data_IF_728010212487
#
_entry.id   IF_728010212487
#
_cell.length_a   1.000
_cell.length_b   1.000
_cell.length_c   1.000
_cell.angle_alpha   90.00
_cell.angle_beta   90.00
_cell.angle_gamma   90.00
#
_symmetry.space_group_name_H-M   'P 1'
#
loop_
_entity.id
_entity.type
_entity.pdbx_description
1 polymer ?
#
# COMPACT_ATOMS: atom_id res chain seq x y z
N UNK A 1 -20.02 85.54 -89.27
CA UNK A 1 -19.39 84.45 -89.55
C UNK A 1 -18.27 84.46 -89.61
N UNK A 2 -17.74 83.44 -88.47
CA UNK A 2 -15.79 82.65 -88.68
C UNK A 2 -15.77 82.95 -89.65
N UNK A 3 -13.88 83.45 -90.33
CA UNK A 3 -13.94 83.06 -91.36
C UNK A 3 -13.20 81.58 -91.38
N UNK A 4 -12.56 81.13 -92.82
CA UNK A 4 -12.23 79.86 -92.89
C UNK A 4 -11.02 79.77 -92.33
N UNK A 5 -10.30 80.68 -91.78
CA UNK A 5 -9.02 80.14 -90.94
C UNK A 5 -9.63 80.15 -89.28
N UNK A 6 -10.45 80.94 -88.85
CA UNK A 6 -10.71 80.69 -87.99
C UNK A 6 -11.78 79.41 -87.36
N UNK A 7 -12.21 78.88 -88.54
CA UNK A 7 -13.23 77.48 -88.76
C UNK A 7 -12.28 76.10 -88.42
N UNK A 8 -11.12 76.36 -89.14
CA UNK A 8 -10.03 75.19 -88.94
C UNK A 8 -9.49 75.26 -87.40
N UNK A 9 -8.76 76.44 -86.90
CA UNK A 9 -8.04 76.92 -85.96
C UNK A 9 -9.30 76.25 -84.88
N UNK A 10 -10.74 76.48 -85.17
CA UNK A 10 -11.39 75.96 -83.77
C UNK A 10 -11.77 74.39 -84.16
N UNK A 11 -11.65 73.96 -85.41
CA UNK A 11 -12.11 72.36 -85.40
C UNK A 11 -10.41 71.59 -84.70
N UNK A 12 -9.34 72.43 -84.69
CA UNK A 12 -7.94 71.84 -84.81
C UNK A 12 -7.67 71.55 -83.00
N UNK A 13 -8.62 72.80 -82.15
CA UNK A 13 -8.56 72.95 -81.34
C UNK A 13 -9.38 71.87 -80.42
N UNK A 14 -10.23 71.55 -80.96
CA UNK A 14 -11.70 70.55 -80.27
C UNK A 14 -10.93 69.65 -80.55
N UNK A 15 -10.61 68.80 -81.70
CA UNK A 15 -9.66 67.67 -81.64
C UNK A 15 -8.23 67.37 -81.46
N UNK A 16 -7.83 68.48 -80.83
CA UNK A 16 -6.29 68.47 -80.06
C UNK A 16 -7.36 68.16 -78.70
N UNK A 17 -8.67 68.55 -77.90
CA UNK A 17 -8.86 68.55 -76.89
C UNK A 17 -8.84 67.65 -76.35
N UNK A 18 -9.78 66.60 -77.92
CA UNK A 18 -10.94 65.45 -77.51
C UNK A 18 -9.72 64.77 -77.54
N UNK A 19 -8.79 64.07 -78.32
CA UNK A 19 -7.59 63.59 -78.77
C UNK A 19 -7.04 63.36 -77.22
N UNK A 20 -6.76 64.46 -76.15
CA UNK A 20 -6.49 64.91 -75.11
C UNK A 20 -7.05 63.96 -74.12
N UNK A 21 -9.05 64.04 -73.86
CA UNK A 21 -9.49 63.38 -73.25
C UNK A 21 -9.27 62.05 -73.27
N UNK A 22 -9.28 61.17 -74.77
CA UNK A 22 -9.64 60.32 -75.25
C UNK A 22 -8.02 59.65 -74.53
N UNK A 23 -7.20 60.10 -74.47
CA UNK A 23 -5.97 59.47 -74.21
C UNK A 23 -6.05 59.87 -72.58
N UNK A 24 -6.53 60.11 -71.59
CA UNK A 24 -6.66 60.61 -70.21
C UNK A 24 -7.39 59.75 -70.06
N UNK A 25 -8.96 59.28 -70.89
CA UNK A 25 -9.55 57.88 -70.49
C UNK A 25 -9.02 56.42 -70.78
N UNK A 26 -8.37 56.43 -71.83
CA UNK A 26 -7.71 55.00 -72.60
C UNK A 26 -6.35 54.68 -71.26
N UNK A 27 -5.84 55.80 -70.83
CA UNK A 27 -4.50 55.44 -70.12
C UNK A 27 -5.44 55.33 -68.28
N UNK A 28 -6.76 55.31 -68.37
CA UNK A 28 -6.90 54.90 -67.03
C UNK A 28 -6.94 55.63 -65.82
N UNK A 29 -7.08 57.09 -66.46
CA UNK A 29 -7.00 58.51 -65.46
C UNK A 29 -8.15 59.01 -65.80
N UNK A 30 -9.51 58.54 -65.65
CA UNK A 30 -10.96 58.90 -65.79
C UNK A 30 -10.71 60.68 -64.64
N UNK A 31 -11.75 61.74 -65.34
CA UNK A 31 -11.37 62.72 -64.91
C UNK A 31 -11.44 63.03 -63.53
N UNK A 32 -12.45 62.07 -62.78
CA UNK A 32 -13.02 62.16 -61.51
C UNK A 32 -12.47 60.43 -60.95
N UNK A 33 -11.82 60.39 -60.17
CA UNK A 33 -11.11 59.32 -59.20
C UNK A 33 -11.35 59.56 -57.80
N UNK A 34 -11.74 60.65 -57.39
CA UNK A 34 -12.22 61.06 -55.79
C UNK A 34 -12.72 60.13 -55.32
N UNK A 35 -13.61 59.46 -55.12
CA UNK A 35 -14.82 58.67 -54.56
C UNK A 35 -13.81 56.94 -54.56
N UNK A 36 -13.08 56.63 -55.21
CA UNK A 36 -11.89 55.41 -54.76
C UNK A 36 -11.19 55.54 -53.68
N UNK A 37 -11.16 54.76 -52.69
CA UNK A 37 -11.05 54.46 -51.18
C UNK A 37 -9.11 53.86 -51.29
N UNK A 38 -8.19 53.71 -52.32
CA UNK A 38 -7.31 53.14 -51.99
C UNK A 38 -6.09 54.26 -52.63
N UNK A 39 -5.18 53.63 -52.13
CA UNK A 39 -4.24 55.08 -51.54
C UNK A 39 -3.59 55.46 -53.10
N UNK A 40 -3.73 54.51 -54.28
CA UNK A 40 -3.17 54.38 -55.68
C UNK A 40 -4.28 54.98 -56.15
N UNK A 41 -5.72 55.95 -55.94
CA UNK A 41 -6.39 56.41 -56.94
C UNK A 41 -6.35 57.31 -58.22
N UNK A 42 -4.95 57.67 -58.19
CA UNK A 42 -4.79 59.09 -59.08
C UNK A 42 -4.69 58.40 -60.39
N UNK A 43 -4.84 56.98 -60.40
CA UNK A 43 -4.94 55.65 -61.77
C UNK A 43 -5.66 54.43 -61.52
N UNK A 44 -6.91 54.49 -62.41
CA UNK A 44 -7.34 52.89 -62.61
C UNK A 44 -6.68 51.60 -61.84
N UNK A 45 -5.40 51.58 -62.64
CA UNK A 45 -4.91 50.61 -63.01
C UNK A 45 -3.82 50.21 -61.72
N UNK A 46 -3.45 51.68 -60.68
CA UNK A 46 -2.60 51.68 -60.08
C UNK A 46 -3.52 51.17 -58.47
N UNK A 47 -4.98 51.51 -58.89
CA UNK A 47 -5.64 51.53 -57.48
C UNK A 47 -5.77 49.64 -57.78
N UNK A 48 -6.64 49.29 -58.93
CA UNK A 48 -6.72 48.01 -59.38
C UNK A 48 -5.66 46.95 -58.37
N UNK A 49 -4.49 47.44 -58.80
CA UNK A 49 -3.14 46.38 -58.77
C UNK A 49 -2.77 46.20 -56.98
N UNK A 50 -2.94 47.76 -56.26
CA UNK A 50 -3.46 48.08 -55.27
C UNK A 50 -4.23 46.79 -54.11
N UNK A 51 -5.50 46.83 -55.07
CA UNK A 51 -6.44 45.93 -54.65
C UNK A 51 -6.15 44.17 -54.75
N UNK A 52 -5.78 43.87 -55.74
CA UNK A 52 -5.35 42.98 -56.06
C UNK A 52 -4.27 42.34 -54.67
N UNK A 53 -3.25 43.56 -54.41
CA UNK A 53 -2.04 43.01 -53.76
C UNK A 53 -2.45 42.86 -52.62
N UNK A 54 -3.27 43.49 -51.75
CA UNK A 54 -4.49 43.15 -50.76
C UNK A 54 -4.93 41.92 -50.53
N UNK A 55 -5.72 41.55 -51.99
CA UNK A 55 -6.94 40.14 -52.03
C UNK A 55 -5.08 39.01 -52.15
N UNK A 56 -4.21 39.13 -52.93
CA UNK A 56 -3.50 38.14 -52.72
C UNK A 56 -3.08 37.82 -51.48
N UNK A 57 -2.39 39.27 -50.49
CA UNK A 57 -1.99 38.90 -49.29
C UNK A 57 -2.98 38.49 -48.44
N UNK A 58 -4.41 38.45 -48.39
CA UNK A 58 -5.93 37.53 -47.60
C UNK A 58 -6.26 36.24 -48.21
N UNK A 59 -5.78 36.20 -49.33
CA UNK A 59 -5.42 34.74 -50.24
C UNK A 59 -4.48 33.56 -49.57
N UNK A 60 -3.36 34.50 -49.56
CA UNK A 60 -1.88 34.35 -49.14
C UNK A 60 -1.78 33.64 -47.73
N UNK A 61 -2.93 33.64 -47.06
CA UNK A 61 -2.55 32.94 -45.35
C UNK A 61 -1.83 34.64 -44.40
N UNK A 62 -0.53 35.06 -45.28
CA UNK A 62 0.63 35.58 -45.06
C UNK A 62 0.20 36.88 -43.59
N UNK A 63 -0.92 36.60 -43.18
CA UNK A 63 -1.25 38.20 -42.18
C UNK A 63 -2.23 37.18 -41.14
N UNK A 64 -2.32 36.57 -40.82
CA UNK A 64 -2.84 35.75 -39.78
C UNK A 64 -2.74 34.79 -39.10
N UNK A 65 -2.62 33.23 -40.06
CA UNK A 65 -2.71 31.75 -40.03
C UNK A 65 -1.40 31.00 -40.86
N UNK A 66 -0.52 30.49 -39.86
CA UNK A 66 0.82 29.81 -40.14
C UNK A 66 0.74 28.89 -38.99
N UNK A 67 1.09 27.25 -39.96
CA UNK A 67 1.57 26.94 -39.10
C UNK A 67 3.00 25.96 -39.06
N UNK A 68 4.26 26.73 -39.61
CA UNK A 68 5.17 26.59 -40.07
C UNK A 68 5.82 26.90 -38.78
N UNK A 69 5.77 28.31 -38.43
CA UNK A 69 6.30 29.21 -37.33
C UNK A 69 5.36 29.44 -36.31
N UNK A 70 6.39 29.06 -34.82
CA UNK A 70 5.53 30.21 -34.00
C UNK A 70 6.29 31.79 -33.74
N UNK A 71 4.93 32.68 -34.18
CA UNK A 71 5.43 34.24 -33.95
C UNK A 71 4.04 34.93 -33.44
N UNK A 72 4.90 35.86 -32.88
CA UNK A 72 3.50 36.59 -32.62
C UNK A 72 2.81 37.49 -33.36
N UNK A 73 3.47 37.59 -34.51
CA UNK A 73 2.30 38.19 -36.02
C UNK A 73 1.48 37.37 -36.62
N UNK A 74 1.42 35.56 -35.99
CA UNK A 74 0.78 34.55 -37.05
C UNK A 74 -0.24 33.67 -35.65
N UNK A 75 -0.77 32.74 -36.21
CA UNK A 75 -1.68 32.14 -35.24
C UNK A 75 -1.61 30.81 -36.06
N UNK A 76 -1.73 29.79 -35.34
CA UNK A 76 -1.54 28.49 -35.78
C UNK A 76 -2.90 28.18 -36.15
N UNK A 77 -3.45 27.03 -37.05
CA UNK A 77 -4.68 26.84 -37.46
C UNK A 77 -4.89 25.68 -36.17
N UNK A 78 -6.52 25.32 -36.66
CA UNK A 78 -6.97 24.49 -34.82
C UNK A 78 -6.78 22.72 -34.81
N UNK A 79 -6.22 22.72 -36.22
CA UNK A 79 -5.80 21.25 -36.10
C UNK A 79 -4.41 21.42 -36.03
N UNK A 80 -2.97 22.30 -36.14
CA UNK A 80 -2.11 21.61 -35.22
C UNK A 80 -1.94 22.55 -34.02
N UNK A 81 -2.92 23.26 -33.19
CA UNK A 81 -3.34 23.61 -31.74
C UNK A 81 -3.81 21.85 -31.59
N UNK A 82 -4.56 21.18 -31.89
CA UNK A 82 -5.39 19.79 -31.78
C UNK A 82 -3.91 18.80 -31.73
N UNK A 83 -3.30 18.59 -32.90
CA UNK A 83 -1.92 17.97 -32.73
C UNK A 83 -0.83 18.26 -32.09
N UNK A 84 -0.99 19.37 -31.77
CA UNK A 84 0.48 19.90 -30.70
C UNK A 84 -0.16 19.38 -29.35
N UNK A 85 -1.46 19.51 -29.05
CA UNK A 85 -1.84 18.39 -27.70
C UNK A 85 -2.00 17.69 -27.23
N UNK A 86 -2.38 17.02 -28.66
CA UNK A 86 -2.46 15.52 -28.76
C UNK A 86 -0.70 14.87 -28.16
N UNK A 87 0.06 15.71 -29.21
CA UNK A 87 1.38 15.08 -29.06
C UNK A 87 2.01 14.84 -27.31
N UNK A 88 1.32 16.29 -27.18
CA UNK A 88 1.92 16.93 -25.74
C UNK A 88 1.38 15.94 -24.57
N UNK A 89 0.01 15.47 -24.72
CA UNK A 89 -0.97 14.13 -24.00
C UNK A 89 0.13 12.90 -24.23
N UNK A 90 0.31 12.49 -25.47
CA UNK A 90 0.60 11.26 -25.66
C UNK A 90 2.62 11.01 -25.12
N UNK A 91 3.01 12.22 -24.53
CA UNK A 91 4.70 12.56 -24.01
C UNK A 91 3.99 12.11 -22.70
N UNK A 92 2.87 12.43 -22.12
CA UNK A 92 2.45 12.80 -20.22
C UNK A 92 1.44 11.50 -19.98
N UNK A 93 1.15 11.03 -20.80
CA UNK A 93 0.64 9.68 -20.44
C UNK A 93 0.97 8.69 -21.10
N UNK A 94 1.64 8.07 -21.21
CA UNK A 94 2.51 7.34 -22.17
C UNK A 94 3.28 6.11 -21.67
N UNK A 95 4.82 7.17 -21.20
CA UNK A 95 5.77 6.40 -20.68
C UNK A 95 6.40 6.68 -19.24
N UNK A 96 6.16 8.16 -18.67
CA UNK A 96 6.48 8.10 -17.79
C UNK A 96 5.76 7.54 -16.17
N UNK A 97 4.57 7.56 -16.26
CA UNK A 97 3.42 6.66 -15.34
C UNK A 97 3.86 5.56 -15.29
N UNK A 98 3.43 4.29 -16.40
CA UNK A 98 4.05 3.19 -16.45
C UNK A 98 4.97 2.79 -16.39
N UNK A 99 6.22 3.12 -16.10
CA UNK A 99 7.37 2.59 -15.38
C UNK A 99 7.92 2.78 -13.95
N UNK A 100 6.93 4.25 -13.81
CA UNK A 100 7.01 4.56 -12.28
C UNK A 100 6.20 3.14 -11.56
N UNK A 101 4.86 2.40 -12.16
CA UNK A 101 4.13 1.15 -11.34
C UNK A 101 4.37 0.15 -11.79
N UNK A 102 5.66 -0.24 -10.98
CA UNK A 102 6.08 -1.73 -11.18
C UNK A 102 5.64 -2.67 -9.82
N UNK A 103 5.13 -4.13 -10.37
CA UNK A 103 4.41 -4.60 -9.42
C UNK A 103 5.65 -5.53 -9.10
N UNK A 104 6.66 -6.03 -9.98
CA UNK A 104 7.34 -7.06 -10.07
C UNK A 104 8.35 -6.93 -9.24
N UNK A 105 8.75 -6.03 -8.90
CA UNK A 105 10.02 -5.54 -8.43
C UNK A 105 10.07 -4.18 -7.41
N UNK A 106 10.36 -4.71 -5.76
CA UNK A 106 10.44 -3.92 -5.27
C UNK A 106 11.69 -2.88 -5.51
N UNK A 107 11.37 -1.39 -5.71
CA UNK A 107 12.39 -0.36 -6.02
C UNK A 107 12.21 0.89 -5.41
N UNK A 108 13.56 1.60 -5.58
CA UNK A 108 13.33 2.86 -4.62
C UNK A 108 12.91 3.55 -6.05
N UNK A 109 12.97 3.44 -6.94
CA UNK A 109 12.70 4.71 -8.27
C UNK A 109 11.12 4.36 -8.81
N UNK A 110 10.53 3.13 -7.99
CA UNK A 110 9.21 2.49 -8.70
C UNK A 110 8.26 2.60 -7.25
N UNK A 111 7.06 2.43 -7.61
CA UNK A 111 6.43 1.96 -6.49
C UNK A 111 5.07 0.91 -7.01
N UNK A 112 4.84 0.86 -6.08
CA UNK A 112 3.57 -0.25 -6.09
C UNK A 112 2.17 0.39 -6.81
N UNK A 113 1.98 -0.48 -7.12
CA UNK A 113 0.04 -0.44 -7.16
C UNK A 113 -0.63 -0.47 -6.08
N UNK A 114 -1.68 0.05 -5.93
CA UNK A 114 -2.79 -0.04 -4.95
C UNK A 114 -3.02 -1.27 -4.62
N UNK A 115 -3.67 -2.48 -5.31
CA UNK A 115 -3.66 -3.39 -5.06
C UNK A 115 -2.49 -4.25 -4.89
N UNK A 116 -1.21 -4.04 -5.34
CA UNK A 116 0.30 -4.77 -5.05
C UNK A 116 0.07 -4.01 -3.24
N UNK A 117 0.03 -3.08 -2.95
CA UNK A 117 -0.03 -2.51 -1.51
C UNK A 117 -0.64 -3.06 -0.76
N UNK A 118 -1.87 -3.32 -1.09
CA UNK A 118 -2.79 -4.21 -0.42
C UNK A 118 -2.26 -5.40 0.11
N UNK A 119 -2.14 -6.22 -0.92
CA UNK A 119 -1.62 -7.38 -1.22
C UNK A 119 0.02 -7.98 0.09
N UNK A 120 0.39 -6.81 -0.20
CA UNK A 120 1.80 -7.12 0.31
C UNK A 120 1.92 -6.38 1.88
N UNK A 121 0.76 -5.39 2.31
CA UNK A 121 0.12 -5.02 3.59
C UNK A 121 -0.53 -6.04 4.27
N UNK A 122 -1.64 -6.60 3.62
CA UNK A 122 -2.39 -7.84 4.37
C UNK A 122 -1.78 -9.17 4.47
N UNK A 123 -0.14 -9.46 3.63
CA UNK A 123 0.39 -10.76 3.70
C UNK A 123 1.46 -10.47 5.13
N UNK A 124 1.85 -9.01 5.54
CA UNK A 124 2.82 -8.70 6.31
C UNK A 124 1.92 -8.98 7.74
N UNK A 125 0.81 -8.02 7.76
CA UNK A 125 -0.05 -8.43 9.01
C UNK A 125 -0.76 -9.64 9.67
N UNK A 126 -0.80 -10.54 8.21
CA UNK A 126 -1.19 -11.93 8.84
C UNK A 126 -0.43 -12.41 9.29
N UNK A 127 1.22 -12.40 8.53
CA UNK A 127 2.79 -13.03 9.01
C UNK A 127 2.34 -12.47 10.27
N UNK A 128 3.04 -11.32 10.69
CA UNK A 128 2.82 -10.75 12.01
C UNK A 128 2.15 -11.08 13.05
N UNK A 129 0.63 -11.27 12.97
CA UNK A 129 -0.35 -11.97 13.75
C UNK A 129 -0.63 -12.82 14.08
N UNK A 130 0.26 -13.94 13.00
CA UNK A 130 0.55 -15.12 13.41
C UNK A 130 1.81 -15.45 14.22
N UNK A 131 2.63 -14.89 13.71
CA UNK A 131 4.11 -14.86 14.48
C UNK A 131 3.64 -14.15 16.18
N UNK A 132 3.21 -13.13 16.50
CA UNK A 132 2.24 -12.98 17.58
C UNK A 132 1.47 -13.72 18.65
N UNK A 133 0.66 -14.59 17.33
CA UNK A 133 -0.11 -15.75 18.24
C UNK A 133 0.41 -17.01 18.73
N UNK A 134 1.71 -17.24 17.76
CA UNK A 134 2.79 -18.42 18.16
C UNK A 134 2.57 -19.72 19.09
N UNK A 135 1.02 -20.23 18.40
CA UNK A 135 0.78 -21.74 19.42
C UNK A 135 -0.31 -20.69 20.69
N UNK A 136 -0.29 -19.72 21.21
CA UNK A 136 -0.84 -19.52 22.44
C UNK A 136 -2.54 -19.80 22.66
N UNK A 137 -3.10 -19.47 21.58
CA UNK A 137 -4.43 -20.08 21.31
C UNK A 137 -4.21 -21.71 22.01
N UNK A 138 -3.58 -22.28 21.25
CA UNK A 138 -3.71 -23.45 21.49
C UNK A 138 -3.63 -24.17 23.39
N UNK A 139 -2.88 -23.33 23.58
CA UNK A 139 -2.27 -23.13 25.13
C UNK A 139 -3.45 -22.96 25.91
N UNK A 140 -3.51 -21.49 25.64
CA UNK A 140 -4.87 -21.44 26.03
C UNK A 140 -6.03 -22.20 26.79
N UNK A 141 -6.35 -22.81 25.19
CA UNK A 141 -7.36 -23.88 25.04
C UNK A 141 -7.11 -25.51 26.13
N UNK A 142 -5.37 -25.47 26.51
CA UNK A 142 -5.09 -26.77 27.31
C UNK A 142 -5.50 -26.06 29.06
N UNK A 143 -5.21 -24.56 29.02
CA UNK A 143 -4.96 -24.26 30.36
C UNK A 143 -6.39 -24.19 30.78
N UNK A 144 -7.46 -23.88 29.80
CA UNK A 144 -8.80 -23.91 30.36
C UNK A 144 -9.35 -25.14 30.34
N UNK A 145 -9.04 -25.98 29.66
CA UNK A 145 -9.31 -27.80 30.05
C UNK A 145 -8.76 -27.91 31.55
N UNK A 146 -7.63 -27.84 31.84
CA UNK A 146 -6.91 -28.20 33.09
C UNK A 146 -7.59 -27.29 34.09
N UNK A 147 -7.73 -26.17 33.77
CA UNK A 147 -8.90 -25.37 35.01
C UNK A 147 -9.98 -25.67 35.76
N UNK A 148 -10.58 -26.04 34.32
CA UNK A 148 -11.90 -26.90 34.52
C UNK A 148 -12.08 -28.30 34.84
N UNK A 149 -11.18 -29.36 34.82
CA UNK A 149 -10.65 -30.57 35.23
C UNK A 149 -10.51 -30.24 36.76
N UNK A 150 -9.88 -29.02 37.05
CA UNK A 150 -9.13 -28.92 38.51
C UNK A 150 -10.61 -28.46 39.03
N UNK A 151 -11.07 -27.69 38.58
CA UNK A 151 -12.52 -26.91 39.13
C UNK A 151 -13.95 -28.39 39.15
N UNK A 152 -13.68 -29.47 38.76
CA UNK A 152 -14.77 -30.00 38.44
C UNK A 152 -14.85 -31.40 39.61
N UNK A 153 -13.53 -31.31 39.60
CA UNK A 153 -13.02 -32.57 40.82
C UNK A 153 -13.16 -31.54 42.64
N UNK A 154 -13.82 -31.14 42.66
CA UNK A 154 -13.71 -30.62 44.18
C UNK A 154 -13.25 -31.09 45.37
N UNK A 155 -12.91 -32.37 45.25
CA UNK A 155 -12.06 -33.59 46.19
C UNK A 155 -10.82 -33.73 45.64
N UNK A 156 -10.57 -33.56 44.68
CA UNK A 156 -8.85 -33.96 44.38
C UNK A 156 -7.94 -33.82 45.03
N UNK A 157 -7.80 -32.55 45.96
CA UNK A 157 -7.15 -31.89 46.93
C UNK A 157 -7.59 -32.67 48.06
N UNK A 158 -8.72 -33.06 48.76
CA UNK A 158 -8.95 -33.47 49.57
C UNK A 158 -8.55 -35.08 49.63
N UNK A 159 -8.80 -35.89 48.51
CA UNK A 159 -8.33 -37.38 48.41
C UNK A 159 -6.78 -37.44 48.48
N UNK A 160 -6.27 -36.36 47.69
CA UNK A 160 -4.74 -36.26 48.12
C UNK A 160 -4.33 -36.39 49.37
N UNK A 161 -4.85 -35.10 49.63
CA UNK A 161 -4.40 -34.79 51.28
C UNK A 161 -4.76 -35.96 52.64
N UNK A 162 -5.63 -36.53 51.96
CA UNK A 162 -6.19 -37.79 53.21
C UNK A 162 -5.60 -38.87 52.96
N UNK A 163 -5.03 -39.30 51.48
CA UNK A 163 -4.19 -40.62 51.30
C UNK A 163 -2.16 -40.43 51.05
N UNK A 164 -1.90 -39.18 51.48
CA UNK A 164 -0.91 -38.67 51.95
C UNK A 164 -0.73 -38.67 53.23
N UNK A 165 -1.78 -38.34 54.66
CA UNK A 165 -2.13 -38.24 55.48
C UNK A 165 -1.89 -40.02 55.96
N UNK A 166 -2.38 -40.95 54.99
CA UNK A 166 -2.44 -42.19 55.78
C UNK A 166 -1.01 -43.05 55.18
N UNK A 167 -0.02 -42.30 55.01
CA UNK A 167 1.24 -42.44 54.59
C UNK A 167 2.12 -42.90 56.30
N UNK A 168 2.50 -44.12 56.47
CA UNK A 168 3.84 -43.91 57.63
C UNK A 168 4.90 -43.06 57.44
N UNK A 169 5.18 -41.74 58.13
CA UNK A 169 6.57 -40.91 57.61
C UNK A 169 7.58 -41.82 58.67
N UNK A 170 8.83 -41.91 57.80
CA UNK A 170 9.62 -41.90 58.21
C UNK A 170 11.07 -40.68 58.84
N UNK A 171 10.49 -39.77 59.14
CA UNK A 171 10.67 -38.52 59.52
C UNK A 171 10.93 -37.76 61.02
N UNK A 172 10.06 -38.68 61.21
CA UNK A 172 9.24 -38.66 62.25
C UNK A 172 8.76 -39.89 63.50
N UNK A 173 9.47 -39.46 64.65
CA UNK A 173 9.26 -40.94 65.96
C UNK A 173 7.50 -40.93 66.63
N UNK A 174 6.56 -39.56 65.92
CA UNK A 174 5.61 -39.16 66.49
C UNK A 174 4.55 -38.93 65.62
N UNK A 175 3.83 -39.42 64.72
CA UNK A 175 2.85 -39.05 63.53
C UNK A 175 1.64 -38.85 64.16
N UNK A 176 1.35 -39.11 65.49
CA UNK A 176 -0.10 -38.88 66.26
C UNK A 176 -1.22 -40.24 65.70
N UNK A 177 -0.63 -41.01 65.60
CA UNK A 177 -1.47 -42.07 65.36
C UNK A 177 -2.23 -43.03 66.27
N UNK A 178 -3.03 -43.22 66.50
CA UNK A 178 -4.10 -43.81 66.86
C UNK A 178 -3.46 -45.55 67.40
N UNK A 179 -4.13 -46.45 68.10
CA UNK A 179 -3.22 -47.97 68.36
C UNK A 179 -3.53 -48.67 67.56
N UNK A 180 -4.98 -48.36 66.65
CA UNK A 180 -5.12 -49.34 65.30
C UNK A 180 -4.60 -48.76 64.03
N UNK A 181 -4.07 -47.74 63.85
CA UNK A 181 -3.33 -46.76 63.18
C UNK A 181 -1.84 -47.63 63.27
N UNK A 182 -1.42 -47.46 64.24
CA UNK A 182 -0.38 -48.17 64.56
C UNK A 182 0.16 -49.74 64.61
N UNK A 183 -1.06 -50.35 64.82
CA UNK A 183 -0.87 -51.50 64.38
C UNK A 183 -1.05 -51.89 62.85
N UNK A 184 -1.72 -50.91 61.96
CA UNK A 184 -1.60 -51.11 60.97
C UNK A 184 -0.69 -50.71 60.53
N UNK A 185 0.06 -49.83 60.48
CA UNK A 185 1.48 -48.99 60.44
C UNK A 185 2.68 -50.13 60.29
N UNK A 186 2.52 -50.61 61.33
CA UNK A 186 3.64 -52.12 61.68
C UNK A 186 3.72 -52.81 60.75
N UNK A 187 2.13 -53.61 60.68
CA UNK A 187 2.19 -54.89 59.76
C UNK A 187 2.62 -54.24 58.40
N UNK A 188 2.04 -52.85 57.79
CA UNK A 188 2.65 -52.48 56.21
C UNK A 188 3.88 -52.60 56.05
N UNK A 189 4.90 -52.18 57.42
CA UNK A 189 5.98 -52.29 57.37
C UNK A 189 6.97 -53.27 57.96
N UNK A 190 6.20 -54.03 58.15
CA UNK A 190 6.66 -55.47 58.70
C UNK A 190 7.42 -55.16 60.33
N UNK A 191 7.22 -54.67 60.80
CA UNK A 191 7.85 -54.47 62.40
C UNK A 191 6.84 -54.78 63.30
N UNK A 192 7.70 -55.63 64.67
CA UNK A 192 7.15 -55.88 65.83
C UNK A 192 6.17 -55.11 66.62
N UNK A 193 5.15 -55.95 66.93
CA UNK A 193 4.61 -55.22 68.28
C UNK A 193 5.40 -55.34 69.53
N UNK A 194 5.14 -54.32 70.28
CA UNK A 194 5.51 -54.11 71.77
C UNK A 194 4.99 -55.83 72.49
N UNK A 195 4.23 -56.34 72.12
CA UNK A 195 3.44 -57.42 72.66
C UNK A 195 4.37 -58.85 72.42
N UNK A 196 4.86 -58.77 70.82
CA UNK A 196 5.62 -60.01 70.32
C UNK A 196 7.23 -59.81 70.95
N UNK A 197 7.58 -58.32 71.45
CA UNK A 197 8.83 -58.40 72.04
C UNK A 197 8.17 -58.92 73.48
N UNK A 198 7.35 -58.36 74.44
CA UNK A 198 7.47 -59.57 75.15
C UNK A 198 7.00 -60.30 76.01
N UNK A 199 6.36 -61.15 74.64
CA UNK A 199 6.12 -62.43 74.26
C UNK A 199 7.60 -63.64 73.94
N UNK A 200 8.82 -62.95 73.27
CA UNK A 200 9.86 -63.52 73.03
C UNK A 200 10.63 -63.01 74.31
N UNK A 201 10.64 -62.12 74.91
CA UNK A 201 11.07 -62.03 76.18
C UNK A 201 11.01 -62.99 77.31
N UNK A 202 9.59 -63.31 77.34
CA UNK A 202 9.34 -64.30 78.36
C UNK A 202 9.78 -65.54 78.18
N UNK A 203 9.62 -66.12 76.35
CA UNK A 203 10.10 -67.30 75.93
C UNK A 203 11.29 -67.49 76.34
N UNK A 204 12.27 -66.57 76.11
CA UNK A 204 13.76 -66.56 76.01
C UNK A 204 14.14 -66.83 77.26
N UNK A 205 12.89 -66.79 78.64
CA UNK A 205 13.50 -66.89 80.00
C UNK A 205 14.42 -65.25 80.24
N UNK A 206 14.32 -64.82 81.69
CA UNK A 206 15.18 -64.04 82.32
C UNK A 206 15.96 -63.98 81.32
N UNK A 207 16.65 -62.61 80.53
CA UNK A 207 18.18 -62.73 79.92
C UNK A 207 19.64 -62.21 80.98
N UNK A 208 18.57 -62.27 82.57
CA UNK A 208 19.91 -62.55 83.54
C UNK A 208 20.04 -64.11 83.36
N UNK A 209 21.21 -64.34 82.94
CA UNK A 209 22.06 -65.76 82.64
C UNK A 209 21.46 -66.48 84.37
N UNK A 210 20.48 -66.93 84.75
CA UNK A 210 20.06 -67.66 85.87
C UNK A 210 21.53 -69.02 86.03
N UNK A 211 21.94 -67.72 87.39
CA UNK A 211 23.43 -68.31 88.11
C UNK A 211 23.21 -69.94 88.62
N UNK A 212 21.93 -70.58 88.28
CA UNK A 212 21.96 -71.58 88.98
C UNK A 212 21.93 -72.91 87.83
N UNK A 213 22.12 -72.28 86.63
CA UNK A 213 21.90 -73.22 85.43
C UNK A 213 23.09 -73.86 85.55
N UNK A 214 23.89 -73.53 85.15
CA UNK A 214 25.22 -74.26 85.77
C UNK A 214 25.62 -75.32 86.82
N UNK A 215 24.84 -74.79 88.20
CA UNK A 215 25.12 -75.44 89.25
C UNK A 215 24.37 -76.71 88.95
N UNK A 216 23.32 -76.55 88.32
CA UNK A 216 21.51 -77.67 88.09
C UNK A 216 22.53 -78.63 87.10
N UNK A 217 23.26 -78.07 85.77
CA UNK A 217 23.87 -79.24 84.77
C UNK A 217 25.06 -79.75 85.30
N UNK A 218 25.66 -79.14 86.49
CA UNK A 218 26.69 -79.82 86.81
C UNK A 218 26.57 -81.16 88.17
N UNK A 219 25.17 -80.74 88.48
CA UNK A 219 24.54 -81.64 89.53
C UNK A 219 23.91 -82.99 89.17
N UNK A 220 23.58 -82.60 87.34
CA UNK A 220 23.23 -83.72 87.16
C UNK A 220 24.26 -84.76 86.00
N UNK A 221 25.30 -83.94 86.60
CA UNK A 221 26.63 -84.97 85.43
C UNK A 221 27.17 -85.93 86.59
N UNK A 222 26.93 -85.22 87.85
CA UNK A 222 27.43 -86.65 89.09
C UNK A 222 26.54 -87.36 89.27
#
# INVERSE_FOLDING_TARGET
>A
MPSLGTNIANLAQRVSNESKALRTLVNGNALDNSALLTTAKNNLVAAINELKDGLDDLSSGAAGIDDGTTSTASTWSSQKTSDSITAAVATIVIPELTDLIDDVTASTSTVYSSSKTETVVSDAVSAAVSNLLDGAPAALDTLNELAAAVNDDATFSAIVTTALGNRVRTDTATQGLDSTQQSNARTNIGAAAASDLAALSAAVGDTDPDPTFVEIFEAGLS
#
